data_IF_896639336521
#
_entry.id   IF_896639336521
#
_cell.length_a   1.000
_cell.length_b   1.000
_cell.length_c   1.000
_cell.angle_alpha   90.00
_cell.angle_beta   90.00
_cell.angle_gamma   90.00
#
_symmetry.space_group_name_H-M   'P 1'
#
loop_
_entity.id
_entity.type
_entity.pdbx_description
1 polymer ?
#
# COMPACT_ATOMS: atom_id res chain seq x y z
N UNK A 1 -69.12 -1.00 3.32
CA UNK A 1 -67.75 -0.55 3.47
C UNK A 1 -67.01 -1.63 3.49
N UNK A 2 -66.12 -1.52 2.34
CA UNK A 2 -65.36 -2.87 2.44
C UNK A 2 -63.65 -2.99 3.48
N UNK A 3 -63.64 -3.25 4.70
CA UNK A 3 -62.68 -3.38 5.04
C UNK A 3 -61.34 -3.62 4.30
N UNK A 4 -60.42 -2.73 4.16
CA UNK A 4 -59.11 -2.59 3.41
C UNK A 4 -57.76 -3.18 4.28
N UNK A 5 -57.72 -4.44 3.64
CA UNK A 5 -56.60 -5.06 4.80
C UNK A 5 -55.40 -4.97 4.02
N UNK A 6 -54.44 -3.63 5.41
CA UNK A 6 -53.23 -3.24 4.94
C UNK A 6 -52.27 -4.16 5.44
N UNK A 7 -51.87 -5.18 4.34
CA UNK A 7 -51.51 -6.11 4.41
C UNK A 7 -49.71 -5.83 4.69
N UNK A 8 -49.34 -5.32 6.21
CA UNK A 8 -47.92 -5.16 6.26
C UNK A 8 -47.29 -5.72 5.85
N UNK A 9 -46.08 -5.08 4.64
CA UNK A 9 -45.28 -5.62 3.74
C UNK A 9 -43.92 -5.61 5.11
N UNK A 10 -43.69 -6.98 5.45
CA UNK A 10 -42.73 -7.85 6.27
C UNK A 10 -41.26 -7.75 5.26
N UNK A 11 -40.78 -6.74 5.82
CA UNK A 11 -39.11 -6.02 5.55
C UNK A 11 -38.23 -7.14 5.36
N UNK A 12 -38.54 -7.90 4.50
CA UNK A 12 -37.37 -9.16 4.23
C UNK A 12 -35.55 -8.71 4.24
N UNK A 13 -35.65 -7.63 4.20
CA UNK A 13 -34.52 -6.74 4.04
C UNK A 13 -32.97 -7.07 5.70
N UNK A 14 -34.53 -7.11 6.64
CA UNK A 14 -33.90 -7.25 8.30
C UNK A 14 -33.44 -8.63 8.64
N UNK A 15 -34.00 -9.69 7.87
CA UNK A 15 -33.61 -10.92 8.22
C UNK A 15 -32.64 -11.72 7.30
N UNK A 16 -31.57 -11.01 6.40
CA UNK A 16 -30.27 -11.20 6.32
C UNK A 16 -29.26 -11.04 6.88
N UNK A 17 -28.64 -12.64 7.01
CA UNK A 17 -27.52 -12.56 8.07
C UNK A 17 -26.59 -11.80 8.02
N UNK A 18 -26.43 -11.58 6.36
CA UNK A 18 -25.04 -10.08 6.26
C UNK A 18 -25.37 -9.19 7.33
N UNK A 19 -26.20 -8.73 6.89
CA UNK A 19 -27.35 -7.18 7.88
C UNK A 19 -26.93 -7.58 9.36
N UNK A 20 -27.89 -8.90 10.18
CA UNK A 20 -27.56 -8.85 11.34
C UNK A 20 -26.13 -9.08 11.53
N UNK A 21 -25.20 -9.78 10.89
CA UNK A 21 -23.76 -9.88 11.13
C UNK A 21 -23.38 -8.38 11.53
N UNK A 22 -23.32 -8.18 9.89
CA UNK A 22 -22.62 -6.56 9.96
C UNK A 22 -23.16 -5.53 11.17
N UNK A 23 -24.38 -5.48 11.52
CA UNK A 23 -25.15 -4.55 12.40
C UNK A 23 -24.53 -5.06 13.68
N UNK A 24 -24.04 -6.50 14.33
CA UNK A 24 -23.33 -6.80 15.38
C UNK A 24 -22.60 -6.17 15.31
N UNK A 25 -21.89 -6.39 14.31
CA UNK A 25 -20.53 -5.98 14.04
C UNK A 25 -19.93 -4.26 14.33
N UNK A 26 -21.07 -3.48 13.85
CA UNK A 26 -20.99 -2.02 14.05
C UNK A 26 -21.59 -1.53 15.44
N UNK A 27 -22.84 -2.10 15.87
CA UNK A 27 -22.82 -2.19 17.73
C UNK A 27 -21.96 -2.57 18.57
N UNK A 28 -21.10 -3.47 18.19
CA UNK A 28 -19.75 -3.89 18.86
C UNK A 28 -18.40 -1.98 18.77
N UNK A 29 -18.35 -2.06 17.68
CA UNK A 29 -17.68 -0.98 17.61
C UNK A 29 -18.35 -0.18 18.50
N UNK A 30 -19.18 0.84 18.19
CA UNK A 30 -19.99 1.77 18.50
C UNK A 30 -19.82 1.50 20.13
N UNK A 31 -20.20 0.32 20.68
CA UNK A 31 -20.60 0.53 22.47
C UNK A 31 -18.81 0.25 22.73
N UNK A 32 -17.66 -0.16 22.44
CA UNK A 32 -16.42 -0.35 22.97
C UNK A 32 -15.62 1.34 22.02
N UNK A 33 -15.93 2.44 21.12
CA UNK A 33 -15.71 3.28 20.91
C UNK A 33 -14.56 4.30 21.29
N UNK A 34 -14.91 4.04 23.18
CA UNK A 34 -13.38 5.20 23.88
C UNK A 34 -12.47 4.40 23.47
N UNK A 35 -12.01 2.94 23.95
CA UNK A 35 -11.57 2.02 23.80
C UNK A 35 -10.53 1.62 22.51
N UNK A 36 -11.49 1.83 21.15
CA UNK A 36 -10.79 1.62 20.09
C UNK A 36 -10.49 2.83 19.52
N UNK A 37 -10.66 4.29 20.41
CA UNK A 37 -10.37 5.19 20.18
C UNK A 37 -9.01 5.78 20.85
N UNK A 38 -8.80 5.32 22.54
CA UNK A 38 -7.39 5.08 22.63
C UNK A 38 -5.98 4.61 22.08
N UNK A 39 -6.47 2.81 20.90
CA UNK A 39 -5.87 1.80 20.60
C UNK A 39 -5.71 2.92 19.22
N UNK A 40 -6.68 3.62 18.98
CA UNK A 40 -6.22 4.52 17.47
C UNK A 40 -5.29 5.89 17.58
N UNK A 41 -5.02 6.37 18.85
CA UNK A 41 -4.39 7.43 19.21
C UNK A 41 -2.73 6.99 19.56
N UNK A 42 -2.83 6.15 20.11
CA UNK A 42 -1.21 5.02 20.13
C UNK A 42 -0.71 4.39 18.75
N UNK A 43 -1.58 4.13 17.76
CA UNK A 43 -1.22 3.36 16.84
C UNK A 43 -0.56 4.63 15.78
N UNK A 44 -1.09 6.05 16.10
CA UNK A 44 -1.09 7.29 15.35
C UNK A 44 -0.12 7.75 16.32
N UNK A 45 -0.25 7.77 17.48
CA UNK A 45 1.59 8.12 18.43
C UNK A 45 2.85 7.60 17.72
N UNK A 46 2.44 5.79 17.87
CA UNK A 46 3.63 4.85 17.08
C UNK A 46 4.58 5.92 16.46
N UNK A 47 3.08 5.93 14.69
CA UNK A 47 3.41 6.44 13.94
C UNK A 47 4.44 7.65 13.48
N UNK A 48 4.14 8.91 14.46
CA UNK A 48 4.84 10.13 14.47
C UNK A 48 5.84 9.65 14.64
N UNK A 49 5.91 9.32 16.21
CA UNK A 49 7.39 9.07 17.09
C UNK A 49 7.93 8.17 16.34
N UNK A 50 8.11 7.15 15.53
CA UNK A 50 9.06 6.25 14.34
C UNK A 50 9.52 7.77 13.50
N UNK A 51 8.56 8.55 12.87
CA UNK A 51 8.79 9.18 11.75
C UNK A 51 9.89 10.48 12.18
N UNK A 52 9.44 11.11 13.55
CA UNK A 52 10.15 12.37 13.80
C UNK A 52 11.24 11.77 14.56
N UNK A 53 11.44 10.43 14.75
CA UNK A 53 12.80 9.93 15.47
C UNK A 53 13.86 9.38 14.22
N UNK A 54 13.33 9.13 12.94
CA UNK A 54 14.35 9.14 11.82
C UNK A 54 14.26 10.40 11.78
N UNK A 55 13.81 11.66 11.48
CA UNK A 55 14.22 12.35 10.85
C UNK A 55 15.02 13.24 12.04
N UNK A 56 15.34 12.80 13.22
CA UNK A 56 16.20 13.55 14.65
C UNK A 56 15.67 14.74 14.93
N UNK A 57 14.34 14.83 15.05
CA UNK A 57 12.94 15.70 15.56
C UNK A 57 12.47 15.52 16.49
N UNK A 58 13.01 14.72 17.37
CA UNK A 58 11.95 14.02 18.63
C UNK A 58 11.66 14.89 19.39
N UNK A 59 12.44 16.12 19.59
CA UNK A 59 11.81 17.29 20.24
C UNK A 59 10.47 18.18 19.96
N UNK A 60 10.29 17.66 18.38
CA UNK A 60 9.03 18.41 18.06
C UNK A 60 7.47 17.32 18.09
N UNK A 61 7.83 16.35 19.28
CA UNK A 61 6.71 15.59 19.44
C UNK A 61 5.34 15.77 20.02
N UNK A 62 5.91 17.11 21.34
CA UNK A 62 4.67 17.31 21.77
C UNK A 62 4.02 18.34 20.85
N UNK A 63 4.49 19.12 20.23
CA UNK A 63 3.70 19.49 19.25
C UNK A 63 1.93 19.07 18.71
N UNK A 64 3.09 18.06 18.11
CA UNK A 64 2.00 17.14 17.66
C UNK A 64 0.84 16.20 18.03
N UNK A 65 1.40 15.90 19.51
CA UNK A 65 0.20 15.32 21.09
C UNK A 65 -0.69 16.14 21.54
N UNK A 66 0.09 17.57 21.04
CA UNK A 66 -1.10 18.82 21.44
C UNK A 66 -2.39 18.38 20.52
N UNK A 67 -2.65 17.88 19.87
CA UNK A 67 -3.56 17.90 18.79
C UNK A 67 -4.11 16.11 18.62
N UNK A 68 -5.61 16.11 19.14
CA UNK A 68 -5.77 15.11 19.28
C UNK A 68 -6.25 14.72 17.60
N UNK A 69 -6.88 15.27 16.73
CA UNK A 69 -6.96 15.56 15.63
C UNK A 69 -5.88 15.28 14.46
N UNK A 70 -4.99 15.55 15.16
CA UNK A 70 -3.58 14.93 14.42
C UNK A 70 -3.22 13.58 14.08
N UNK A 71 -3.32 12.80 15.84
CA UNK A 71 -3.02 11.52 15.74
C UNK A 71 -4.25 10.76 14.83
N UNK A 72 -5.65 10.83 14.69
CA UNK A 72 -6.80 10.74 14.24
C UNK A 72 -6.26 10.54 12.67
N UNK A 73 -6.24 11.89 12.11
CA UNK A 73 -5.48 11.85 10.69
C UNK A 73 -4.69 10.76 10.53
N UNK A 74 -3.62 10.42 11.06
CA UNK A 74 -2.55 9.52 10.87
C UNK A 74 -2.93 8.28 11.05
N UNK A 75 -3.71 7.85 11.67
CA UNK A 75 -4.18 6.59 12.13
C UNK A 75 -5.25 6.51 11.22
N UNK A 76 -6.31 6.97 10.63
CA UNK A 76 -7.16 7.50 9.09
C UNK A 76 -6.51 6.90 8.13
N UNK A 77 -5.52 7.56 7.81
CA UNK A 77 -3.99 7.75 6.88
C UNK A 77 -3.91 6.46 6.35
N UNK A 78 -3.34 6.07 7.81
CA UNK A 78 -2.64 4.93 7.57
C UNK A 78 -3.72 3.27 7.52
N UNK A 79 -5.02 3.72 8.23
CA UNK A 79 -6.11 2.73 7.77
C UNK A 79 -6.54 2.29 6.10
N UNK A 80 -6.65 3.81 5.66
CA UNK A 80 -6.92 4.14 4.25
C UNK A 80 -6.13 3.10 3.35
N UNK A 81 -4.53 3.43 3.71
CA UNK A 81 -3.33 2.99 2.89
C UNK A 81 -3.58 1.00 3.22
N UNK A 82 -3.86 0.46 4.05
CA UNK A 82 -3.60 -1.01 4.40
C UNK A 82 -5.14 -1.07 3.37
N UNK A 83 -5.89 -0.93 3.49
CA UNK A 83 -6.95 -1.04 2.55
C UNK A 83 -7.22 -1.22 2.16
N UNK A 84 -6.62 -0.22 1.06
CA UNK A 84 -5.99 -0.01 -0.66
C UNK A 84 -5.38 -1.00 -0.97
N UNK A 85 -4.25 -1.04 -0.26
CA UNK A 85 -3.12 -2.14 -0.07
C UNK A 85 -4.19 -4.13 -0.42
N UNK A 86 -4.49 -3.87 0.75
CA UNK A 86 -5.32 -5.48 0.72
C UNK A 86 -6.07 -5.37 -0.14
N UNK A 87 -7.40 -4.59 -0.70
CA UNK A 87 -7.95 -4.88 -1.72
C UNK A 87 -7.44 -5.09 -3.02
N UNK A 88 -6.37 -4.17 -3.83
CA UNK A 88 -5.18 -4.44 -4.14
C UNK A 88 -4.85 -6.04 -4.77
N UNK A 89 -4.10 -6.37 -3.63
CA UNK A 89 -4.12 -7.91 -3.34
C UNK A 89 -4.89 -9.46 -3.43
N UNK A 90 -5.82 -8.19 -3.53
CA UNK A 90 -7.64 -9.43 -3.27
C UNK A 90 -8.03 -9.19 -4.61
N UNK A 91 -7.91 -8.29 -5.39
CA UNK A 91 -8.82 -8.16 -6.62
C UNK A 91 -8.51 -9.46 -7.46
N UNK A 92 -7.35 -10.14 -7.95
CA UNK A 92 -7.77 -11.28 -8.59
C UNK A 92 -8.56 -12.15 -8.28
N UNK A 93 -8.79 -12.08 -6.39
CA UNK A 93 -9.80 -13.32 -6.37
C UNK A 93 -11.57 -12.87 -6.26
N UNK A 94 -11.35 -11.61 -5.94
CA UNK A 94 -12.83 -10.88 -6.22
C UNK A 94 -13.16 -10.92 -7.66
N UNK A 95 -12.22 -10.82 -8.89
CA UNK A 95 -12.95 -11.42 -10.05
C UNK A 95 -13.16 -12.63 -10.77
N UNK A 96 -12.10 -13.58 -9.59
CA UNK A 96 -12.56 -14.85 -9.04
C UNK A 96 -14.09 -15.86 -8.79
N UNK A 97 -13.93 -14.85 -7.74
CA UNK A 97 -15.22 -14.99 -7.14
C UNK A 97 -16.80 -14.58 -8.16
N UNK A 98 -16.52 -13.36 -8.74
CA UNK A 98 -17.37 -12.76 -9.90
C UNK A 98 -17.30 -13.78 -11.00
N UNK A 99 -16.72 -14.12 -11.15
CA UNK A 99 -16.86 -14.96 -12.41
C UNK A 99 -17.50 -16.33 -12.24
N UNK A 100 -17.37 -16.66 -11.04
CA UNK A 100 -17.59 -18.27 -10.27
C UNK A 100 -19.40 -18.35 -10.28
N UNK A 101 -20.05 -16.55 -9.62
CA UNK A 101 -21.15 -16.45 -9.42
C UNK A 101 -22.30 -16.60 -10.57
N UNK A 102 -21.51 -16.11 -11.68
CA UNK A 102 -22.31 -15.62 -13.10
C UNK A 102 -22.32 -17.31 -13.31
N UNK A 103 -21.01 -17.60 -13.70
CA UNK A 103 -20.90 -19.30 -14.35
C UNK A 103 -21.05 -20.74 -13.51
N UNK A 104 -22.17 -20.95 -12.89
CA UNK A 104 -22.65 -22.10 -11.47
C UNK A 104 -21.72 -23.06 -12.25
N UNK A 105 -21.68 -23.59 -12.95
CA UNK A 105 -21.17 -24.67 -13.60
C UNK A 105 -19.70 -24.98 -14.49
N UNK A 106 -19.12 -25.10 -13.36
CA UNK A 106 -17.78 -26.39 -14.66
C UNK A 106 -16.44 -25.92 -13.62
N UNK A 107 -15.57 -27.18 -12.83
CA UNK A 107 -14.06 -27.35 -12.35
C UNK A 107 -13.18 -26.34 -12.85
N UNK A 108 -13.46 -25.60 -11.54
CA UNK A 108 -12.56 -23.84 -11.43
C UNK A 108 -11.06 -24.69 -11.15
N UNK A 109 -10.87 -25.67 -10.90
CA UNK A 109 -9.63 -25.91 -10.58
C UNK A 109 -8.57 -25.71 -11.73
N UNK A 110 -8.70 -26.31 -12.98
CA UNK A 110 -7.71 -25.91 -14.04
C UNK A 110 -7.50 -25.16 -14.13
N UNK A 111 -8.63 -23.89 -14.43
CA UNK A 111 -8.29 -22.12 -14.46
C UNK A 111 -7.04 -21.65 -13.44
N UNK A 112 -7.47 -21.93 -12.05
CA UNK A 112 -6.42 -21.58 -11.00
C UNK A 112 -4.76 -22.47 -11.46
N UNK A 113 -5.02 -23.53 -11.18
CA UNK A 113 -3.55 -24.34 -11.73
C UNK A 113 -3.10 -23.71 -12.81
N UNK A 114 -3.89 -23.41 -14.11
CA UNK A 114 -3.09 -22.54 -15.25
C UNK A 114 -2.67 -21.09 -15.09
N UNK A 115 -3.37 -20.29 -14.18
CA UNK A 115 -3.26 -19.15 -13.74
C UNK A 115 -2.15 -18.83 -13.00
N UNK A 116 -1.89 -20.03 -12.02
CA UNK A 116 -0.38 -20.06 -11.07
C UNK A 116 0.58 -20.38 -12.28
N UNK A 117 0.57 -21.23 -12.69
CA UNK A 117 1.66 -21.57 -13.94
C UNK A 117 2.30 -20.41 -14.98
N UNK A 118 1.23 -19.75 -15.40
CA UNK A 118 1.35 -18.63 -16.16
C UNK A 118 2.34 -17.61 -15.42
N UNK A 119 1.63 -17.11 -14.08
CA UNK A 119 2.34 -16.16 -13.66
C UNK A 119 3.63 -16.14 -13.34
N UNK A 120 3.68 -17.69 -12.60
CA UNK A 120 5.29 -17.92 -12.44
C UNK A 120 6.44 -18.13 -13.77
N UNK A 121 5.83 -18.47 -14.69
CA UNK A 121 6.87 -18.35 -15.90
C UNK A 121 6.60 -16.63 -16.39
N UNK A 122 5.45 -15.65 -16.28
CA UNK A 122 5.54 -14.60 -16.16
C UNK A 122 6.88 -13.72 -15.60
N UNK A 123 6.50 -14.06 -14.07
CA UNK A 123 7.28 -13.36 -12.95
C UNK A 123 8.81 -13.72 -13.42
N UNK A 124 9.54 -14.98 -14.26
CA UNK A 124 10.66 -15.60 -14.12
C UNK A 124 10.92 -14.91 -15.32
N UNK A 125 10.54 -15.05 -16.39
CA UNK A 125 10.75 -14.12 -17.56
C UNK A 125 10.98 -12.97 -17.52
N UNK A 126 9.81 -12.41 -16.91
CA UNK A 126 10.29 -10.70 -16.60
C UNK A 126 11.72 -9.84 -15.64
N UNK A 127 12.22 -10.97 -15.17
CA UNK A 127 13.32 -11.06 -14.51
C UNK A 127 14.53 -11.32 -15.68
N UNK A 128 14.59 -11.55 -16.56
CA UNK A 128 15.62 -12.21 -17.79
C UNK A 128 15.58 -11.17 -18.66
N UNK A 129 17.04 -10.93 -19.05
CA UNK A 129 17.19 -9.89 -20.68
C UNK A 129 16.14 -9.98 -21.43
N UNK A 130 15.99 -8.85 -21.91
CA UNK A 130 14.89 -8.67 -22.98
C UNK A 130 14.88 -9.45 -23.90
N UNK A 131 15.83 -9.54 -24.59
CA UNK A 131 16.46 -10.79 -25.70
C UNK A 131 16.06 -12.13 -25.36
N UNK A 132 16.55 -12.47 -24.27
CA UNK A 132 16.17 -14.08 -23.38
C UNK A 132 14.73 -14.16 -23.56
N UNK A 133 13.95 -12.91 -22.46
CA UNK A 133 12.71 -13.03 -22.10
C UNK A 133 11.69 -13.49 -23.40
N UNK A 134 12.11 -12.36 -24.27
CA UNK A 134 11.03 -12.55 -25.60
C UNK A 134 10.96 -13.86 -26.28
N UNK A 135 12.43 -14.58 -26.18
CA UNK A 135 12.63 -15.76 -26.86
C UNK A 135 11.53 -16.72 -25.96
N UNK A 136 11.99 -16.68 -25.45
CA UNK A 136 11.44 -17.88 -24.14
C UNK A 136 9.72 -17.80 -24.15
N UNK A 137 9.19 -16.62 -24.09
CA UNK A 137 7.71 -16.10 -24.00
C UNK A 137 7.18 -16.39 -24.88
N UNK A 138 7.98 -16.61 -26.40
CA UNK A 138 7.17 -16.50 -27.90
C UNK A 138 7.47 -18.26 -27.98
N UNK A 139 8.21 -19.22 -27.14
CA UNK A 139 8.14 -20.04 -27.30
C UNK A 139 7.49 -21.03 -26.48
N UNK A 140 7.27 -20.17 -24.86
CA UNK A 140 6.29 -20.74 -24.31
C UNK A 140 4.48 -20.46 -24.49
N UNK A 141 4.59 -19.38 -25.44
CA UNK A 141 3.34 -19.13 -25.20
C UNK A 141 3.02 -20.23 -26.86
N UNK A 142 3.82 -20.53 -27.37
CA UNK A 142 3.71 -21.35 -28.87
C UNK A 142 3.51 -22.62 -28.47
N UNK A 143 3.94 -23.15 -27.38
CA UNK A 143 3.75 -24.54 -26.83
C UNK A 143 2.52 -24.75 -25.96
N UNK A 144 1.98 -23.71 -25.49
CA UNK A 144 0.78 -24.08 -24.73
C UNK A 144 -0.42 -23.79 -25.88
N UNK A 145 0.15 -23.03 -27.05
CA UNK A 145 -1.04 -23.16 -28.26
C UNK A 145 -1.00 -24.54 -28.78
N UNK A 146 0.30 -25.36 -29.59
CA UNK A 146 0.15 -26.27 -29.97
C UNK A 146 -0.31 -27.45 -28.64
N UNK A 147 -0.44 -27.31 -27.70
CA UNK A 147 -0.76 -28.44 -26.39
C UNK A 147 -1.98 -28.30 -26.62
N UNK A 148 -2.46 -27.58 -25.92
CA UNK A 148 -4.22 -27.05 -26.35
C UNK A 148 -4.92 -27.45 -27.65
N UNK A 149 -4.17 -27.30 -28.88
CA UNK A 149 -4.68 -27.48 -29.90
C UNK A 149 -4.74 -29.20 -30.05
N UNK A 150 -3.58 -29.60 -29.89
CA UNK A 150 -3.47 -31.33 -29.71
C UNK A 150 -4.95 -31.84 -28.81
N UNK A 151 -4.77 -31.45 -27.64
CA UNK A 151 -5.62 -31.43 -27.00
C UNK A 151 -7.58 -31.28 -27.33
N UNK A 152 -7.14 -30.48 -28.13
CA UNK A 152 -8.87 -29.95 -28.94
C UNK A 152 -8.85 -30.84 -29.99
N UNK A 153 -7.89 -31.42 -30.97
CA UNK A 153 -8.12 -32.27 -31.86
C UNK A 153 -8.49 -33.77 -31.37
N UNK A 154 -7.54 -34.10 -30.50
CA UNK A 154 -7.53 -35.58 -29.87
C UNK A 154 -8.89 -35.74 -28.82
N UNK A 155 -9.21 -34.93 -28.16
CA UNK A 155 -10.39 -35.17 -26.67
C UNK A 155 -11.47 -34.37 -26.69
N UNK A 156 -12.08 -33.43 -28.51
CA UNK A 156 -12.73 -32.50 -28.41
C UNK A 156 -12.88 -31.79 -26.98
N UNK A 157 -12.14 -31.18 -26.05
CA UNK A 157 -12.43 -30.97 -25.05
C UNK A 157 -12.16 -29.18 -25.19
N UNK A 158 -13.20 -28.83 -25.40
CA UNK A 158 -13.97 -27.49 -25.82
C UNK A 158 -13.73 -26.61 -23.87
N UNK A 159 -13.76 -27.51 -22.60
CA UNK A 159 -13.65 -27.06 -21.26
C UNK A 159 -12.00 -26.45 -21.32
N UNK A 160 -10.90 -27.42 -21.69
CA UNK A 160 -10.04 -27.21 -20.92
C UNK A 160 -9.07 -26.14 -21.84
N UNK A 161 -9.71 -25.65 -22.60
CA UNK A 161 -9.17 -24.39 -23.38
C UNK A 161 -9.85 -22.97 -23.13
N UNK A 162 -11.26 -23.49 -22.61
CA UNK A 162 -11.89 -22.02 -21.52
C UNK A 162 -11.42 -22.12 -20.30
N UNK A 163 -10.78 -23.23 -19.91
CA UNK A 163 -10.28 -22.99 -18.77
C UNK A 163 -8.82 -22.19 -18.55
N UNK A 164 -7.62 -22.63 -19.66
CA UNK A 164 -7.22 -21.37 -20.23
C UNK A 164 -7.05 -19.75 -20.22
N UNK A 165 -8.28 -19.55 -21.15
CA UNK A 165 -8.73 -18.20 -21.16
C UNK A 165 -8.98 -17.71 -20.04
N UNK A 166 -9.58 -18.43 -19.34
CA UNK A 166 -10.16 -17.97 -17.84
C UNK A 166 -8.82 -17.60 -16.67
N UNK A 167 -7.81 -18.73 -16.98
CA UNK A 167 -6.80 -18.63 -15.75
C UNK A 167 -5.82 -17.43 -16.97
N UNK A 168 -5.83 -16.92 -18.09
CA UNK A 168 -5.16 -15.43 -18.65
C UNK A 168 -5.81 -14.50 -17.95
N UNK A 169 -6.86 -14.07 -18.53
CA UNK A 169 -8.15 -13.28 -17.69
C UNK A 169 -7.92 -13.27 -16.04
N UNK A 170 -7.77 -14.16 -15.22
CA UNK A 170 -7.49 -13.93 -14.16
C UNK A 170 -6.11 -13.26 -13.77
N UNK A 171 -5.23 -13.52 -14.74
CA UNK A 171 -3.32 -12.86 -14.60
C UNK A 171 -3.27 -11.50 -14.61
N UNK A 172 -4.75 -10.68 -15.20
CA UNK A 172 -4.41 -9.43 -16.20
C UNK A 172 -4.18 -8.41 -14.71
N UNK A 173 -5.18 -8.41 -13.49
CA UNK A 173 -4.58 -7.78 -12.58
C UNK A 173 -3.51 -8.34 -11.31
N UNK A 174 -3.17 -9.76 -11.62
CA UNK A 174 -1.96 -10.18 -11.12
C UNK A 174 -0.89 -9.74 -11.54
N UNK A 175 -0.69 -9.03 -13.13
CA UNK A 175 0.44 -8.56 -13.34
C UNK A 175 0.29 -6.88 -13.68
N UNK A 176 -0.64 -6.21 -13.47
CA UNK A 176 -0.77 -4.96 -13.29
C UNK A 176 0.19 -5.00 -11.29
N UNK A 177 -0.29 -5.96 -10.78
CA UNK A 177 0.37 -5.96 -9.08
C UNK A 177 1.52 -6.30 -9.50
N UNK A 178 1.90 -6.78 -9.88
CA UNK A 178 3.50 -7.41 -9.72
C UNK A 178 4.23 -6.05 -11.03
N UNK A 179 4.08 -6.10 -11.93
CA UNK A 179 4.27 -4.24 -12.55
C UNK A 179 4.35 -3.08 -11.29
N UNK A 180 3.54 -2.73 -10.86
CA UNK A 180 3.56 -1.92 -9.75
C UNK A 180 4.69 -2.38 -8.72
N UNK A 181 4.30 -3.45 -8.17
CA UNK A 181 5.63 -3.66 -7.29
C UNK A 181 6.83 -3.56 -7.84
N UNK A 182 7.11 -3.89 -8.77
CA UNK A 182 8.69 -4.24 -9.71
C UNK A 182 8.89 -2.34 -10.02
N UNK A 183 8.08 -1.95 -10.56
CA UNK A 183 8.51 -0.36 -10.60
C UNK A 183 8.53 0.45 -9.13
N UNK A 184 7.72 0.41 -8.36
CA UNK A 184 7.45 1.03 -7.21
C UNK A 184 8.16 0.38 -5.97
N UNK A 185 8.49 -0.99 -5.82
CA UNK A 185 9.04 -1.22 -4.91
C UNK A 185 10.78 -1.16 -5.26
N UNK A 186 11.28 -0.66 -6.17
CA UNK A 186 12.74 -0.22 -6.95
C UNK A 186 13.47 -1.51 -6.87
N UNK A 187 12.76 -2.45 -7.29
CA UNK A 187 13.33 -3.87 -7.41
C UNK A 187 14.49 -4.06 -8.26
N UNK A 188 14.50 -3.10 -9.44
CA UNK A 188 15.30 -2.19 -10.20
C UNK A 188 16.73 -3.04 -9.91
N UNK A 189 17.52 -2.43 -8.60
CA UNK A 189 18.80 -2.65 -7.77
C UNK A 189 19.40 -3.77 -7.49
N UNK A 190 18.18 -4.94 -7.10
CA UNK A 190 18.23 -6.36 -6.32
C UNK A 190 18.65 -6.92 -7.62
N UNK A 191 19.47 -8.10 -6.94
CA UNK A 191 20.29 -9.04 -7.91
C UNK A 191 19.08 -10.16 -8.15
N UNK A 192 19.20 -10.69 -9.65
CA UNK A 192 17.74 -11.34 -9.94
C UNK A 192 17.01 -12.34 -9.40
N UNK A 193 17.91 -13.50 -8.73
CA UNK A 193 17.53 -14.22 -7.83
C UNK A 193 16.78 -13.96 -6.55
N UNK A 194 17.00 -12.54 -6.13
CA UNK A 194 16.25 -11.72 -5.05
C UNK A 194 14.73 -11.16 -5.60
N UNK A 195 14.57 -11.05 -6.65
CA UNK A 195 13.81 -10.15 -8.04
C UNK A 195 12.56 -11.33 -7.83
N UNK A 196 13.40 -12.51 -7.97
CA UNK A 196 12.61 -13.76 -8.55
C UNK A 196 11.99 -14.48 -7.43
N UNK A 197 12.58 -14.51 -5.86
CA UNK A 197 12.51 -15.09 -4.44
C UNK A 197 11.28 -14.16 -3.83
N UNK A 198 11.33 -12.52 -4.41
CA UNK A 198 10.48 -11.31 -3.52
C UNK A 198 8.92 -11.70 -4.66
N UNK A 199 8.90 -11.51 -5.83
CA UNK A 199 7.82 -11.84 -6.80
C UNK A 199 7.08 -13.41 -6.64
N UNK A 200 7.90 -14.35 -6.38
CA UNK A 200 7.67 -16.02 -5.91
C UNK A 200 6.45 -15.29 -4.39
N UNK A 201 7.36 -14.85 -3.49
CA UNK A 201 6.62 -14.78 -2.08
C UNK A 201 5.20 -13.95 -2.56
N UNK A 202 4.82 -12.91 -3.17
CA UNK A 202 3.58 -11.98 -3.90
C UNK A 202 2.74 -12.90 -4.54
N UNK A 203 3.19 -13.86 -5.80
CA UNK A 203 2.35 -14.69 -5.79
C UNK A 203 1.60 -15.70 -5.12
N UNK A 204 2.39 -16.47 -4.31
CA UNK A 204 2.09 -17.04 -3.52
C UNK A 204 0.60 -16.03 -2.37
N UNK A 205 1.00 -15.30 -1.63
CA UNK A 205 -0.16 -14.71 -1.16
C UNK A 205 -1.18 -13.98 -2.03
N UNK A 206 -0.78 -13.85 -3.10
CA UNK A 206 -2.04 -13.33 -3.96
C UNK A 206 -3.19 -14.65 -4.47
N UNK A 207 -2.57 -15.45 -4.56
CA UNK A 207 -3.39 -16.80 -5.34
C UNK A 207 -4.02 -17.42 -3.40
N UNK A 208 -3.01 -17.48 -2.38
CA UNK A 208 -3.81 -18.03 -1.30
C UNK A 208 -4.98 -18.08 -1.11
N UNK A 209 -5.88 -16.56 -1.24
CA UNK A 209 -6.58 -16.42 -1.14
C UNK A 209 -7.79 -17.22 -2.18
N UNK A 210 -7.60 -17.27 -3.57
CA UNK A 210 -8.08 -17.51 -4.31
C UNK A 210 -8.06 -18.96 -4.29
N UNK A 211 -7.50 -19.87 -3.99
CA UNK A 211 -7.66 -21.27 -3.44
C UNK A 211 -8.52 -22.05 -2.74
N UNK A 212 -8.66 -20.80 -1.43
CA UNK A 212 -9.38 -20.80 -0.18
C UNK A 212 -10.93 -20.91 -0.36
N UNK A 213 -10.91 -19.58 -1.71
CA UNK A 213 -12.41 -19.45 -2.08
C UNK A 213 -12.93 -20.64 -3.17
N UNK A 214 -12.00 -21.01 -3.68
CA UNK A 214 -12.50 -22.13 -4.89
C UNK A 214 -12.57 -23.25 -3.67
N UNK A 215 -12.34 -23.91 -2.43
CA UNK A 215 -12.50 -24.68 -2.06
C UNK A 215 -13.83 -24.76 -1.32
N UNK A 216 -14.14 -23.27 -0.98
CA UNK A 216 -15.51 -22.81 -0.25
C UNK A 216 -16.63 -23.28 -1.71
N UNK A 217 -15.95 -22.85 -2.93
CA UNK A 217 -17.50 -22.67 -4.03
C UNK A 217 -17.84 -24.53 -4.18
N UNK A 218 -16.76 -24.97 -4.14
CA UNK A 218 -16.73 -26.76 -4.29
C UNK A 218 -17.39 -27.38 -3.72
N UNK A 219 -17.25 -27.14 -2.57
CA UNK A 219 -17.80 -27.70 -1.51
C UNK A 219 -19.81 -27.34 -1.12
N UNK A 220 -20.26 -28.07 -2.40
CA UNK A 220 -21.75 -27.86 -1.96
C UNK A 220 -22.31 -27.84 -1.42
N UNK A 221 -21.91 -28.24 0.28
CA UNK A 221 -22.40 -27.99 1.91
C UNK A 221 -21.15 -26.59 2.14
N UNK A 222 -22.05 -25.49 1.80
CA UNK A 222 -21.49 -24.53 2.64
C UNK A 222 -21.23 -24.50 4.26
N UNK A 223 -19.69 -24.51 4.75
CA UNK A 223 -20.39 -24.16 6.09
C UNK A 223 -20.70 -22.86 6.66
N UNK A 224 -21.44 -22.94 7.91
CA UNK A 224 -22.02 -21.42 8.02
C UNK A 224 -21.19 -20.67 7.64
N UNK A 225 -22.09 -19.69 7.05
CA UNK A 225 -21.24 -18.86 6.50
C UNK A 225 -20.80 -17.26 7.41
N UNK A 226 -21.00 -17.67 8.16
CA UNK A 226 -19.74 -16.70 9.69
C UNK A 226 -17.94 -17.16 8.86
N UNK A 227 -18.31 -18.72 9.75
CA UNK A 227 -16.82 -18.90 9.24
C UNK A 227 -16.16 -19.05 8.22
N UNK A 228 -17.01 -18.60 6.81
CA UNK A 228 -16.40 -18.54 5.68
C UNK A 228 -15.77 -16.86 5.80
N UNK A 229 -16.23 -16.01 6.05
CA UNK A 229 -16.44 -14.55 6.29
C UNK A 229 -14.80 -14.39 7.02
N UNK A 230 -15.22 -15.49 8.18
CA UNK A 230 -13.45 -15.23 9.17
C UNK A 230 -12.67 -15.89 8.49
N UNK A 231 -12.58 -16.96 8.08
CA UNK A 231 -11.78 -17.47 6.85
C UNK A 231 -11.30 -16.43 5.98
N UNK A 232 -12.04 -15.93 4.98
CA UNK A 232 -11.50 -15.15 3.99
C UNK A 232 -10.50 -13.48 4.58
N UNK A 233 -11.26 -13.31 5.99
CA UNK A 233 -10.26 -12.23 6.58
C UNK A 233 -9.13 -12.67 7.68
N UNK A 234 -9.47 -14.49 7.89
CA UNK A 234 -7.95 -14.41 8.45
C UNK A 234 -7.06 -14.54 7.45
N UNK A 235 -7.00 -14.48 6.39
CA UNK A 235 -6.38 -14.62 5.07
C UNK A 235 -5.90 -13.71 4.37
N UNK A 236 -7.15 -12.78 4.33
CA UNK A 236 -6.44 -11.67 4.01
C UNK A 236 -5.46 -10.60 4.89
N UNK A 237 -5.48 -11.04 6.05
CA UNK A 237 -4.94 -10.70 7.22
C UNK A 237 -3.67 -11.04 7.15
N UNK A 238 -3.37 -12.12 6.89
CA UNK A 238 -1.82 -13.17 6.70
C UNK A 238 -1.29 -12.56 5.60
N UNK A 239 -2.12 -11.99 4.30
CA UNK A 239 -1.45 -11.62 3.11
C UNK A 239 -0.75 -10.50 3.72
N UNK A 240 -1.87 -9.75 4.19
CA UNK A 240 -1.40 -8.00 4.09
C UNK A 240 -0.22 -8.21 5.18
N UNK A 241 0.00 -9.16 6.80
CA UNK A 241 0.66 -9.15 7.38
C UNK A 241 2.29 -9.59 6.53
N UNK A 242 2.24 -10.55 6.14
CA UNK A 242 3.06 -11.17 5.36
C UNK A 242 4.25 -10.05 4.09
N UNK A 243 2.79 -9.35 3.34
CA UNK A 243 3.22 -8.28 1.79
C UNK A 243 4.36 -7.35 3.16
N UNK A 244 3.77 -7.21 4.29
CA UNK A 244 4.19 -6.27 4.91
C UNK A 244 5.67 -6.28 5.68
N UNK A 245 5.91 -7.32 6.01
CA UNK A 245 7.02 -7.91 6.52
C UNK A 245 8.33 -8.18 5.40
N UNK A 246 7.46 -8.65 3.92
CA UNK A 246 8.53 -9.45 3.07
C UNK A 246 8.81 -8.33 2.09
N UNK A 247 8.37 -7.01 1.91
CA UNK A 247 8.69 -5.86 1.26
C UNK A 247 9.70 -5.33 2.38
N UNK A 248 10.94 -5.01 1.76
CA UNK A 248 11.49 -4.37 2.82
C UNK A 248 11.51 -2.61 2.35
N UNK A 249 12.01 -2.08 3.89
CA UNK A 249 11.10 -0.43 4.33
C UNK A 249 9.59 -0.09 3.86
N UNK A 250 8.69 -1.06 3.53
CA UNK A 250 7.59 -1.23 3.21
C UNK A 250 6.96 -0.43 4.48
N UNK A 251 7.37 -1.03 5.66
CA UNK A 251 6.80 0.08 7.02
C UNK A 251 7.17 1.65 7.33
N UNK A 252 8.23 1.94 6.52
CA UNK A 252 8.79 2.90 6.58
C UNK A 252 8.33 4.09 5.07
N UNK A 253 8.06 3.44 4.57
CA UNK A 253 7.22 4.25 2.90
C UNK A 253 6.08 4.43 3.14
N UNK A 254 4.76 3.39 4.08
CA UNK A 254 4.03 3.50 4.65
C UNK A 254 3.66 4.35 5.15
N UNK A 255 4.68 4.45 6.68
CA UNK A 255 5.03 5.61 7.43
C UNK A 255 4.97 6.91 6.70
N UNK A 256 5.96 7.06 5.67
CA UNK A 256 5.72 8.50 4.61
C UNK A 256 4.51 9.05 4.33
N UNK A 257 4.16 7.93 3.37
CA UNK A 257 2.95 8.20 2.81
C UNK A 257 1.71 8.58 3.92
N UNK A 258 1.73 7.84 4.82
CA UNK A 258 0.56 8.04 5.92
C UNK A 258 0.44 9.64 6.49
N UNK A 259 1.71 10.03 7.18
CA UNK A 259 2.30 11.16 7.55
C UNK A 259 1.98 12.48 6.58
N UNK A 260 2.06 12.33 5.26
CA UNK A 260 2.10 13.11 3.87
C UNK A 260 0.72 12.56 3.68
N UNK A 261 -0.45 11.98 3.77
CA UNK A 261 -1.68 11.77 3.59
C UNK A 261 -2.42 12.55 4.66
N UNK A 262 -2.42 12.73 5.66
CA UNK A 262 -2.41 13.30 7.37
C UNK A 262 -1.92 15.18 6.53
N UNK A 263 -1.29 15.21 5.54
CA UNK A 263 -0.95 16.22 5.48
C UNK A 263 0.14 17.36 6.39
N UNK A 264 0.72 15.80 6.95
CA UNK A 264 1.76 17.05 7.85
C UNK A 264 3.10 16.81 7.11
N UNK A 265 3.19 15.57 6.34
CA UNK A 265 4.67 16.28 4.93
C UNK A 265 3.95 16.61 3.68
N UNK A 266 4.99 17.22 2.46
CA UNK A 266 4.86 17.94 1.39
C UNK A 266 6.17 17.41 0.62
N UNK A 267 5.99 16.57 -0.57
CA UNK A 267 6.68 16.84 -1.42
C UNK A 267 6.69 17.64 -2.82
N UNK A 268 6.15 18.85 -2.31
CA UNK A 268 5.60 19.62 -3.08
C UNK A 268 6.83 20.77 -2.51
N UNK A 269 7.81 21.82 -3.19
CA UNK A 269 8.27 22.80 -2.88
C UNK A 269 8.09 24.40 -2.54
N UNK A 270 8.06 24.72 -1.57
CA UNK A 270 7.08 26.14 -1.00
C UNK A 270 8.31 27.33 -1.00
N UNK A 271 7.65 28.23 -1.16
CA UNK A 271 8.57 29.19 -1.02
C UNK A 271 7.80 30.16 0.32
N UNK A 272 9.00 29.99 1.24
CA UNK A 272 9.00 31.03 2.67
C UNK A 272 9.79 32.23 3.13
N UNK A 273 9.43 33.00 3.01
CA UNK A 273 10.29 34.49 3.62
C UNK A 273 10.58 33.84 4.92
N UNK A 274 12.18 34.39 5.17
CA UNK A 274 12.76 34.48 6.58
C UNK A 274 13.44 35.67 6.54
N UNK A 275 13.85 36.25 8.20
CA UNK A 275 14.94 37.25 8.16
C UNK A 275 16.57 36.62 8.23
N UNK A 276 16.99 37.26 7.31
CA UNK A 276 18.37 36.87 7.18
C UNK A 276 19.60 37.13 8.87
N UNK A 277 18.82 38.24 9.14
CA UNK A 277 19.70 38.20 10.59
C UNK A 277 19.33 36.84 11.22
N UNK A 278 18.49 36.10 11.33
CA UNK A 278 17.92 35.07 12.55
C UNK A 278 19.38 33.89 11.65
N UNK A 279 20.08 33.78 10.94
CA UNK A 279 21.07 32.97 10.61
C UNK A 279 22.36 33.16 10.53
N UNK A 280 23.59 32.35 10.93
CA UNK A 280 25.09 33.13 11.11
C UNK A 280 25.38 33.57 9.69
N UNK A 281 26.40 34.46 9.97
CA UNK A 281 26.53 34.95 8.24
C UNK A 281 27.31 34.07 7.44
N UNK A 282 27.18 34.26 5.99
CA UNK A 282 27.04 32.98 4.81
C UNK A 282 26.31 31.68 4.98
N UNK A 283 25.44 31.88 5.97
CA UNK A 283 24.99 29.96 6.65
C UNK A 283 24.04 30.02 5.18
N UNK A 284 22.81 30.96 5.10
CA UNK A 284 22.03 30.78 4.42
C UNK A 284 22.70 30.46 2.82
N UNK A 285 23.78 30.99 1.76
CA UNK A 285 23.82 30.65 1.01
C UNK A 285 25.08 29.64 0.84
N UNK A 286 25.37 29.43 1.52
CA UNK A 286 25.81 27.44 1.40
C UNK A 286 25.09 26.36 1.42
N UNK A 287 23.77 27.01 2.26
CA UNK A 287 23.04 25.96 2.56
C UNK A 287 21.92 25.50 1.68
N UNK A 288 21.36 26.95 1.27
CA UNK A 288 20.24 26.82 0.17
C UNK A 288 20.53 27.49 -0.80
N UNK A 289 20.03 26.78 -2.14
CA UNK A 289 20.41 26.98 -3.59
C UNK A 289 19.35 27.78 -4.10
N UNK A 290 18.27 27.89 -3.79
CA UNK A 290 16.93 28.37 -4.62
C UNK A 290 16.62 30.11 -3.66
N UNK A 291 17.48 30.67 -3.14
CA UNK A 291 17.46 32.13 -2.58
C UNK A 291 17.14 33.17 -3.52
N UNK A 292 15.97 34.11 -2.94
CA UNK A 292 15.75 35.13 -3.90
C UNK A 292 15.97 36.12 -2.47
N UNK A 293 16.87 37.17 -2.78
CA UNK A 293 17.43 37.82 -2.04
C UNK A 293 16.34 39.39 -2.00
N UNK A 294 16.04 40.27 -1.03
CA UNK A 294 15.76 41.57 -0.70
C UNK A 294 15.88 42.25 0.69
N UNK A 295 16.86 42.92 0.38
CA UNK A 295 17.46 43.56 1.98
C UNK A 295 17.65 42.55 3.02
N UNK A 296 17.14 42.87 4.21
CA UNK A 296 16.83 42.01 5.08
C UNK A 296 16.27 40.51 5.71
N UNK A 297 15.35 40.52 4.51
CA UNK A 297 14.44 39.64 4.45
C UNK A 297 15.32 38.52 2.92
N UNK A 298 14.96 37.55 3.15
CA UNK A 298 15.33 36.57 2.09
C UNK A 298 14.09 35.49 1.90
N UNK A 299 14.13 35.53 0.09
CA UNK A 299 13.00 34.33 0.31
C UNK A 299 13.97 32.91 -0.05
N UNK A 300 13.43 31.62 0.47
CA UNK A 300 13.88 30.64 0.19
C UNK A 300 13.04 29.50 -0.04
N UNK A 301 13.11 28.41 -0.95
CA UNK A 301 12.49 27.79 -1.61
C UNK A 301 12.87 26.19 -1.18
N UNK A 302 12.32 25.40 -0.38
CA UNK A 302 12.49 23.72 0.24
C UNK A 302 10.92 23.23 0.64
N UNK A 303 11.64 22.17 1.06
CA UNK A 303 10.23 20.38 0.70
C UNK A 303 9.25 20.60 2.81
N UNK A 304 8.23 21.03 2.68
CA UNK A 304 8.06 20.81 4.04
C UNK A 304 8.24 19.18 4.19
N UNK A 305 9.41 18.52 5.43
CA UNK A 305 9.48 17.35 5.96
C UNK A 305 8.66 17.44 6.91
N UNK A 306 8.09 17.99 7.85
CA UNK A 306 7.07 18.62 8.90
C UNK A 306 6.58 19.29 9.29
N UNK A 307 4.93 19.15 9.19
CA UNK A 307 4.62 20.41 9.59
C UNK A 307 3.22 20.37 10.18
N UNK A 308 2.97 21.30 11.10
CA UNK A 308 1.17 21.57 11.76
C UNK A 308 0.89 22.90 11.61
N UNK A 309 -0.15 23.15 12.37
CA UNK A 309 -0.74 24.36 12.64
C UNK A 309 0.49 25.45 12.96
N UNK A 310 1.38 25.02 13.63
CA UNK A 310 1.79 26.02 14.34
C UNK A 310 3.48 26.15 14.20
N UNK A 311 3.55 25.18 13.71
CA UNK A 311 5.19 24.47 12.75
C UNK A 311 5.09 24.14 11.07
N UNK A 312 6.33 24.12 11.34
CA UNK A 312 6.98 24.07 9.48
C UNK A 312 8.41 24.16 9.58
N UNK A 313 8.95 22.74 9.27
CA UNK A 313 10.03 22.20 9.45
C UNK A 313 10.52 22.04 7.85
N UNK A 314 11.40 22.70 7.37
CA UNK A 314 11.81 23.07 5.95
C UNK A 314 12.89 22.32 5.52
N UNK A 315 13.16 21.68 4.28
CA UNK A 315 14.72 22.02 4.23
C UNK A 315 14.99 21.68 2.44
N UNK A 316 16.28 22.15 2.54
CA UNK A 316 16.59 22.17 0.86
C UNK A 316 16.13 20.70 0.52
N UNK A 317 16.38 21.36 -0.92
CA UNK A 317 16.15 20.10 -2.19
C UNK A 317 17.44 19.26 -1.78
N UNK A 318 18.80 19.36 -1.81
CA UNK A 318 19.81 18.53 -1.56
C UNK A 318 19.73 17.33 -0.13
N UNK A 319 18.95 18.53 0.61
CA UNK A 319 18.91 17.21 2.47
C UNK A 319 17.57 16.81 1.92
N UNK A 320 16.60 17.07 1.57
CA UNK A 320 15.50 15.98 1.36
C UNK A 320 15.90 15.07 -0.27
N UNK A 321 16.43 15.04 -1.27
CA UNK A 321 16.89 13.98 -1.84
C UNK A 321 17.88 12.71 -1.28
N UNK A 322 18.76 13.54 -0.47
CA UNK A 322 19.43 12.72 0.30
C UNK A 322 18.91 12.17 1.65
N UNK A 323 17.58 12.17 2.30
CA UNK A 323 16.76 11.34 3.28
C UNK A 323 16.03 10.49 2.23
N UNK A 324 15.43 10.86 0.96
CA UNK A 324 14.75 9.78 0.03
C UNK A 324 15.86 8.64 -0.46
N UNK A 325 16.95 8.96 -0.70
CA UNK A 325 18.08 8.35 -0.48
C UNK A 325 18.51 7.24 -0.04
N UNK A 326 17.90 7.58 1.57
CA UNK A 326 18.32 6.88 2.59
C UNK A 326 17.17 6.09 2.81
N UNK A 327 15.86 6.34 2.42
CA UNK A 327 14.95 5.80 3.00
C UNK A 327 14.95 4.10 1.66
N UNK A 328 15.24 4.66 0.49
CA UNK A 328 15.37 3.79 -0.83
C UNK A 328 16.70 2.49 -0.62
N UNK A 329 17.55 3.37 0.18
CA UNK A 329 18.78 2.64 -0.21
C UNK A 329 19.17 1.55 1.34
N UNK A 330 19.15 2.56 2.11
CA UNK A 330 19.48 1.81 3.94
C UNK A 330 18.56 1.14 4.64
N UNK A 331 17.49 1.44 3.63
CA UNK A 331 16.12 0.87 4.88
C UNK A 331 15.87 -0.54 4.13
N UNK A 332 16.08 -0.84 2.94
CA UNK A 332 15.74 -2.05 2.30
C UNK A 332 17.15 -3.12 2.26
N UNK A 333 16.72 -3.83 2.77
CA UNK A 333 17.55 -5.15 3.80
C UNK A 333 18.15 -6.09 2.28
N UNK A 334 17.62 -5.66 0.78
CA UNK A 334 18.85 -6.14 -0.32
C UNK A 334 18.99 -5.26 -1.04
N UNK A 335 19.08 -3.95 -0.59
CA UNK A 335 20.45 -3.31 -1.22
C UNK A 335 21.75 -3.04 -0.36
N UNK A 336 23.05 -3.79 -1.66
CA UNK A 336 23.75 -4.10 -0.88
C UNK A 336 24.93 -2.55 -0.91
N UNK A 337 24.39 -1.31 -1.54
CA UNK A 337 25.25 -0.24 -1.32
C UNK A 337 24.00 1.02 -0.60
N UNK A 338 24.86 1.15 0.72
CA UNK A 338 24.20 1.93 2.02
C UNK A 338 24.16 3.73 1.39
N UNK A 339 23.46 4.25 0.49
CA UNK A 339 23.40 5.81 0.03
C UNK A 339 22.74 6.59 1.29
N UNK A 340 23.06 7.76 1.09
CA UNK A 340 21.63 8.68 1.63
C UNK A 340 22.19 9.05 3.17
N UNK A 341 21.26 10.48 3.09
CA UNK A 341 21.56 11.00 4.90
C UNK A 341 20.17 11.41 5.64
N UNK A 342 19.93 10.88 6.81
CA UNK A 342 18.70 11.61 7.28
C UNK A 342 19.43 13.11 7.75
N UNK A 343 20.76 13.74 7.64
CA UNK A 343 21.22 14.82 8.21
C UNK A 343 20.02 15.99 8.06
N UNK A 344 19.57 16.96 8.94
CA UNK A 344 18.85 18.09 8.91
C UNK A 344 19.24 19.04 9.26
N UNK A 345 20.57 19.30 9.24
CA UNK A 345 21.69 20.74 10.04
C UNK A 345 21.10 21.76 8.98
N UNK A 346 20.96 21.53 7.72
CA UNK A 346 20.80 22.44 6.90
C UNK A 346 19.29 22.73 7.03
N UNK A 347 18.43 22.30 7.49
CA UNK A 347 17.07 22.20 7.36
C UNK A 347 16.63 23.43 8.40
N UNK A 348 15.02 24.10 8.49
CA UNK A 348 15.17 25.61 9.13
C UNK A 348 13.65 25.09 9.72
N UNK A 349 13.33 25.57 11.10
CA UNK A 349 12.14 25.60 12.00
C UNK A 349 11.53 26.84 12.19
N UNK A 350 10.01 27.05 11.77
CA UNK A 350 9.89 27.76 11.66
C UNK A 350 8.32 28.19 12.70
N UNK A 351 8.24 28.83 13.19
CA UNK A 351 6.65 28.79 14.15
C UNK A 351 5.90 29.64 13.27
N UNK A 352 4.63 29.06 12.94
CA UNK A 352 3.78 29.88 12.31
C UNK A 352 3.16 31.13 13.27
N UNK A 353 2.86 31.02 14.40
CA UNK A 353 1.88 32.10 15.08
C UNK A 353 2.72 32.90 15.65
N UNK A 354 3.89 33.24 15.36
CA UNK A 354 4.99 34.59 15.75
C UNK A 354 5.54 35.26 14.66
N UNK A 355 5.46 36.54 14.28
CA UNK A 355 5.99 37.16 13.86
C UNK A 355 7.41 36.61 14.00
N UNK A 356 8.51 36.27 13.64
CA UNK A 356 9.75 35.53 13.58
C UNK A 356 10.86 35.33 14.59
N UNK A 357 9.93 34.24 15.08
CA UNK A 357 10.91 33.29 15.57
C UNK A 357 11.60 31.72 15.03
N UNK A 358 12.86 32.32 14.32
CA UNK A 358 13.02 31.08 13.61
C UNK A 358 14.15 30.72 13.92
N UNK A 359 14.44 29.39 14.43
CA UNK A 359 15.25 28.38 15.14
C UNK A 359 16.48 27.87 13.96
N UNK A 360 18.03 28.40 14.23
CA UNK A 360 18.46 27.94 13.40
C UNK A 360 18.59 26.53 14.53
N UNK A 361 19.10 25.15 14.14
CA UNK A 361 19.07 23.69 14.87
C UNK A 361 20.88 24.00 15.47
N UNK A 362 21.21 24.42 16.16
CA UNK A 362 22.64 24.28 16.86
C UNK A 362 22.47 23.10 17.68
N UNK A 363 23.85 22.45 17.81
CA UNK A 363 24.28 21.17 18.34
C UNK A 363 23.54 21.00 19.78
#
# INVERSE_FOLDING_TARGET
MEKIHFKYRNNKLLRHPLYRSFHQTLSFFFSHLPQISVLFAAIGFINIWIYLSRIEQLNLLPSFLASPATLLAIFASMSLIIILWGLMLLMPTILFLFSAVINSKKKTEKAIAHAIVISVTLAVLGTTDTTIATGSLIFIITFYLCYFLWQYIQNKNLKTLWGFFKGLYLNIPTLIIITFIYDKAELVHIGRFGKIYILIIYLFLIYMPLIICKNIISKKKLPKKDLLVVGFLIVALVTIYFTAMSTPGLFIKLNNYTISLAGLRSEQKIWHKVKRQSFPSGWLEANWQDLKESGEEAWIQGYPVIQNNNILFLCPEAVHNQMNQYILSRLNLFIQEKSGSMDTRSCILLEKNSESSVKAINE
#
